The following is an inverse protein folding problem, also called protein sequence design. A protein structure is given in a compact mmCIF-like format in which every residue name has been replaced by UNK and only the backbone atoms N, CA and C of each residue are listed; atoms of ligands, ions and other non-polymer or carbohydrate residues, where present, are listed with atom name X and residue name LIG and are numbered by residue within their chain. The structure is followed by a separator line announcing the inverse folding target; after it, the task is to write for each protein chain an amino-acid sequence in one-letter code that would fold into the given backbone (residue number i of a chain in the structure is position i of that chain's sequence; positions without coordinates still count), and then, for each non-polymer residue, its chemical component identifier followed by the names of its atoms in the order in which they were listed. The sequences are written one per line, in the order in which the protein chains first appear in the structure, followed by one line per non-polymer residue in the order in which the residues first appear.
data_IF_715954647364
#
_entry.id   IF_715954647364
#
_cell.length_a   1.000
_cell.length_b   1.000
_cell.length_c   1.000
_cell.angle_alpha   90.00
_cell.angle_beta   90.00
_cell.angle_gamma   90.00
#
_symmetry.space_group_name_H-M   'P 1'
#
loop_
_entity.id
_entity.type
_entity.pdbx_description
1 polymer ?
#
# COMPACT_ATOMS: atom_id res chain seq x y z
N UNK A 1 17.32 -1.96 4.39
CA UNK A 1 16.53 -3.45 4.03
C UNK A 1 16.52 -3.26 1.86
N UNK A 2 16.37 -4.88 2.14
CA UNK A 2 16.18 -4.86 0.23
C UNK A 2 15.09 -5.63 0.14
N UNK A 3 14.21 -4.72 -0.76
CA UNK A 3 13.18 -5.51 -1.59
C UNK A 3 13.11 -5.88 -2.90
N UNK A 4 13.11 -7.23 -3.02
CA UNK A 4 13.03 -7.79 -4.73
C UNK A 4 12.28 -7.00 -5.55
N UNK A 5 12.55 -6.34 -6.35
CA UNK A 5 11.89 -5.88 -7.48
C UNK A 5 10.99 -6.88 -8.29
N UNK A 6 10.17 -6.28 -9.37
CA UNK A 6 9.75 -7.24 -9.87
C UNK A 6 10.85 -7.96 -11.28
N UNK A 7 10.54 -9.16 -11.57
CA UNK A 7 11.76 -9.72 -12.17
C UNK A 7 10.55 -10.08 -13.62
N UNK A 8 10.25 -8.87 -14.58
CA UNK A 8 10.38 -8.75 -16.08
C UNK A 8 11.10 -9.26 -16.77
N UNK A 9 10.48 -9.98 -18.18
CA UNK A 9 11.35 -9.84 -19.09
C UNK A 9 11.41 -8.58 -20.08
N UNK A 10 12.98 -8.93 -20.74
CA UNK A 10 13.08 -7.65 -21.19
C UNK A 10 12.58 -6.93 -22.38
N UNK A 11 11.48 -8.14 -23.29
CA UNK A 11 10.83 -7.14 -24.21
C UNK A 11 9.76 -8.34 -23.78
N UNK A 12 8.61 -7.70 -23.22
CA UNK A 12 7.10 -7.78 -22.72
C UNK A 12 6.21 -7.39 -24.14
N UNK A 13 5.55 -8.45 -24.97
CA UNK A 13 4.96 -8.25 -26.10
C UNK A 13 3.49 -7.21 -25.24
N UNK A 14 3.49 -6.36 -26.28
CA UNK A 14 2.39 -5.13 -25.95
C UNK A 14 0.76 -6.49 -26.43
N UNK A 15 -0.22 -6.41 -25.18
CA UNK A 15 -1.21 -7.12 -25.23
C UNK A 15 -2.16 -5.78 -25.69
N UNK A 16 -3.10 -5.83 -26.36
CA UNK A 16 -4.90 -4.99 -26.16
C UNK A 16 -5.86 -5.86 -25.75
N UNK A 17 -6.61 -5.19 -25.40
CA UNK A 17 -7.75 -5.40 -24.85
C UNK A 17 -7.78 -6.48 -23.63
N UNK A 18 -7.29 -5.70 -22.36
CA UNK A 18 -7.50 -6.21 -20.88
C UNK A 18 -9.01 -6.15 -20.73
N UNK A 19 -9.76 -6.00 -20.93
CA UNK A 19 -11.40 -6.63 -20.65
C UNK A 19 -11.13 -8.32 -20.96
N UNK A 20 -10.57 -8.51 -22.24
CA UNK A 20 -10.53 -10.26 -22.25
C UNK A 20 -10.29 -10.84 -21.96
N UNK A 21 -8.59 -10.47 -21.62
CA UNK A 21 -7.66 -11.30 -20.86
C UNK A 21 -8.15 -11.30 -19.39
N UNK A 22 -8.74 -10.06 -18.70
CA UNK A 22 -9.25 -10.21 -17.45
C UNK A 22 -11.27 -11.31 -17.38
N UNK A 23 -10.17 -12.81 -17.19
CA UNK A 23 -11.62 -13.42 -16.52
C UNK A 23 -11.42 -14.00 -15.33
N UNK A 24 -12.36 -14.32 -14.79
CA UNK A 24 -12.22 -14.74 -13.59
C UNK A 24 -11.69 -16.03 -13.27
N UNK A 25 -10.68 -15.98 -12.63
CA UNK A 25 -10.25 -17.70 -12.07
C UNK A 25 -9.03 -17.52 -13.22
N UNK A 26 -8.54 -17.08 -14.24
CA UNK A 26 -7.28 -17.11 -15.06
C UNK A 26 -6.04 -16.39 -14.97
N UNK A 27 -4.96 -16.67 -15.81
CA UNK A 27 -3.79 -16.57 -15.28
C UNK A 27 -3.43 -15.74 -17.08
N UNK A 28 -3.12 -14.57 -16.42
CA UNK A 28 -2.27 -13.23 -17.69
C UNK A 28 -0.99 -13.69 -17.22
N UNK A 29 -0.29 -13.95 -18.58
CA UNK A 29 1.46 -13.56 -18.30
C UNK A 29 1.88 -13.33 -19.05
N UNK A 30 3.43 -12.47 -19.06
CA UNK A 30 4.09 -12.00 -19.94
C UNK A 30 3.77 -10.93 -21.28
N UNK A 31 3.10 -10.14 -20.23
CA UNK A 31 2.67 -9.13 -21.11
C UNK A 31 2.43 -8.08 -20.60
N UNK A 32 2.71 -6.51 -21.50
CA UNK A 32 2.63 -5.05 -21.45
C UNK A 32 1.23 -4.87 -21.94
N UNK A 33 0.00 -3.91 -20.70
CA UNK A 33 -0.86 -3.73 -21.39
C UNK A 33 -0.69 -2.15 -21.23
N UNK A 34 -1.60 -1.03 -22.22
CA UNK A 34 -1.13 0.55 -21.41
C UNK A 34 -2.43 0.93 -22.04
N UNK A 35 -2.74 2.20 -21.52
CA UNK A 35 -4.37 2.99 -22.04
C UNK A 35 -5.72 2.07 -21.84
N UNK A 36 -5.91 1.22 -21.17
CA UNK A 36 -6.94 0.01 -21.21
C UNK A 36 -7.81 0.55 -20.03
N UNK A 37 -9.09 0.75 -20.10
CA UNK A 37 -9.79 0.80 -18.99
C UNK A 37 -10.77 -0.17 -18.90
N UNK A 38 -10.92 -0.57 -17.90
CA UNK A 38 -11.61 -1.85 -17.04
C UNK A 38 -12.04 -1.10 -15.58
N UNK A 39 -12.73 -0.25 -15.95
CA UNK A 39 -13.52 0.80 -14.71
C UNK A 39 -14.77 0.09 -14.78
N UNK A 40 -15.30 -0.09 -13.12
CA UNK A 40 -16.10 -0.53 -12.90
C UNK A 40 -16.28 -2.21 -13.17
N UNK A 41 -15.73 -2.97 -13.28
CA UNK A 41 -15.09 -4.40 -14.12
C UNK A 41 -15.41 -5.16 -12.59
N UNK A 42 -16.46 -6.03 -12.74
CA UNK A 42 -16.25 -7.07 -11.46
C UNK A 42 -15.73 -9.15 -11.87
N UNK A 43 -14.43 -9.17 -11.04
CA UNK A 43 -13.42 -10.24 -11.88
C UNK A 43 -13.09 -10.72 -10.58
N UNK A 44 -12.72 -11.84 -10.30
CA UNK A 44 -12.32 -12.49 -9.30
C UNK A 44 -11.43 -13.72 -9.49
N UNK A 45 -10.67 -13.86 -9.05
CA UNK A 45 -9.39 -14.37 -8.74
C UNK A 45 -8.08 -14.83 -10.29
N UNK A 46 -8.10 -13.64 -10.52
CA UNK A 46 -7.16 -13.64 -11.50
C UNK A 46 -5.97 -13.73 -11.28
N UNK A 47 -4.92 -14.34 -11.72
CA UNK A 47 -3.75 -14.29 -11.49
C UNK A 47 -2.87 -13.74 -12.53
N UNK A 48 -1.63 -12.82 -12.45
CA UNK A 48 -0.84 -12.30 -13.16
C UNK A 48 0.16 -12.10 -12.41
N UNK A 49 1.01 -12.46 -13.72
CA UNK A 49 2.54 -12.61 -13.93
C UNK A 49 3.22 -12.18 -14.73
N UNK A 50 4.78 -11.60 -14.07
CA UNK A 50 5.23 -10.84 -15.47
C UNK A 50 4.58 -10.09 -16.05
N UNK A 51 3.66 -8.96 -15.54
CA UNK A 51 3.15 -8.37 -16.11
C UNK A 51 3.34 -6.55 -16.25
N UNK A 52 3.15 -6.06 -16.91
CA UNK A 52 3.15 -4.59 -16.89
C UNK A 52 1.75 -3.97 -17.43
N UNK A 53 1.19 -3.11 -16.62
CA UNK A 53 0.40 -2.67 -16.62
C UNK A 53 0.70 -0.88 -16.47
N UNK A 54 -0.09 0.09 -17.41
CA UNK A 54 0.63 1.70 -17.40
C UNK A 54 -1.00 2.04 -18.00
N UNK A 55 -1.20 3.20 -17.74
CA UNK A 55 -2.35 4.25 -17.18
C UNK A 55 -3.39 3.45 -17.77
N UNK A 56 -3.79 2.03 -17.01
CA UNK A 56 -5.12 1.42 -16.80
C UNK A 56 -5.55 2.33 -15.91
N UNK A 57 -7.05 2.33 -16.56
CA UNK A 57 -8.42 2.92 -15.57
C UNK A 57 -8.71 2.02 -14.81
N UNK A 58 -8.66 1.65 -13.76
CA UNK A 58 -9.58 0.41 -12.85
C UNK A 58 -10.19 0.84 -11.82
N UNK A 59 -10.46 2.39 -11.77
CA UNK A 59 -12.01 2.87 -10.89
C UNK A 59 -12.84 2.07 -10.55
N UNK A 60 -13.38 1.89 -9.10
CA UNK A 60 -14.40 1.38 -8.98
C UNK A 60 -14.63 -0.55 -9.32
N UNK A 61 -13.28 -0.73 -9.93
CA UNK A 61 -13.26 -2.01 -10.33
C UNK A 61 -13.23 -3.15 -8.94
N UNK A 62 -13.79 -4.06 -9.05
CA UNK A 62 -14.21 -5.44 -8.09
C UNK A 62 -13.19 -6.36 -8.79
N UNK A 63 -11.27 -6.20 -8.12
CA UNK A 63 -10.53 -7.20 -8.65
C UNK A 63 -10.15 -7.89 -7.26
N UNK A 64 -11.07 -8.94 -6.52
CA UNK A 64 -11.09 -9.52 -5.37
C UNK A 64 -10.19 -10.83 -5.13
N UNK A 65 -9.16 -11.16 -4.81
CA UNK A 65 -8.26 -12.38 -4.76
C UNK A 65 -7.45 -12.64 -5.84
N UNK A 66 -7.22 -11.23 -6.17
CA UNK A 66 -6.06 -11.32 -7.37
C UNK A 66 -4.90 -11.94 -6.76
N UNK A 67 -3.81 -12.03 -7.05
CA UNK A 67 -3.02 -12.78 -7.47
C UNK A 67 -1.49 -12.16 -7.97
N UNK A 68 -0.51 -10.93 -7.36
CA UNK A 68 0.24 -10.27 -8.60
C UNK A 68 1.58 -11.60 -8.22
N UNK A 69 2.45 -11.33 -9.50
CA UNK A 69 3.84 -12.06 -8.62
C UNK A 69 4.43 -11.19 -10.49
N UNK A 70 5.45 -10.30 -9.63
CA UNK A 70 6.33 -9.85 -10.51
C UNK A 70 6.17 -8.90 -11.11
N UNK A 71 5.18 -7.95 -11.24
CA UNK A 71 4.22 -7.03 -11.92
C UNK A 71 4.87 -5.54 -11.52
N UNK A 72 4.35 -5.00 -12.64
CA UNK A 72 4.56 -3.52 -12.41
C UNK A 72 3.11 -2.89 -12.59
N UNK A 73 2.65 -2.02 -11.76
CA UNK A 73 1.71 -1.12 -12.14
C UNK A 73 1.81 0.68 -12.28
N UNK A 74 1.78 1.10 -13.32
CA UNK A 74 2.48 2.10 -13.77
C UNK A 74 1.54 3.62 -14.02
N UNK A 75 1.26 4.59 -13.40
CA UNK A 75 0.59 5.55 -13.50
C UNK A 75 -1.09 5.55 -13.95
N UNK A 76 -0.86 4.35 -12.92
CA UNK A 76 -2.91 3.69 -13.14
C UNK A 76 -3.79 4.55 -12.20
N UNK A 77 -4.72 4.62 -12.72
CA UNK A 77 -6.16 4.76 -11.51
C UNK A 77 -6.86 3.52 -10.87
N UNK A 78 -6.50 3.23 -9.83
CA UNK A 78 -6.74 2.55 -8.94
C UNK A 78 -7.87 2.79 -7.84
N UNK A 79 -8.74 4.73 -8.01
CA UNK A 79 -9.75 5.15 -6.99
C UNK A 79 -10.68 3.86 -6.64
N UNK A 80 -10.93 3.55 -5.64
CA UNK A 80 -11.91 2.77 -5.02
C UNK A 80 -11.84 1.37 -5.68
N UNK A 81 -10.67 1.15 -5.95
CA UNK A 81 -10.40 -0.19 -6.73
C UNK A 81 -10.88 -1.23 -5.77
N UNK A 82 -11.66 -3.07 -5.39
CA UNK A 82 -11.30 -3.56 -4.38
C UNK A 82 -10.97 -4.76 -4.51
N UNK A 83 -10.07 -4.56 -4.15
CA UNK A 83 -8.63 -5.84 -4.02
C UNK A 83 -8.46 -6.78 -2.78
N UNK A 84 -9.54 -7.00 -2.14
CA UNK A 84 -9.72 -7.76 -0.89
C UNK A 84 -8.93 -9.00 -1.34
N UNK A 85 -8.39 -9.65 -0.22
CA UNK A 85 -7.69 -11.33 -0.08
C UNK A 85 -7.04 -10.97 -1.54
N UNK A 86 -6.17 -10.06 -2.15
CA UNK A 86 -5.27 -10.32 -2.89
C UNK A 86 -3.78 -10.95 -2.20
N UNK A 87 -2.94 -11.46 -3.36
CA UNK A 87 -1.96 -12.04 -2.52
C UNK A 87 -0.63 -11.28 -3.42
N UNK A 88 -0.25 -10.46 -3.36
CA UNK A 88 0.83 -9.77 -4.17
C UNK A 88 2.70 -10.10 -3.73
N UNK A 89 3.14 -10.31 -4.67
CA UNK A 89 4.81 -10.77 -4.22
C UNK A 89 5.72 -10.47 -5.58
N UNK A 90 6.39 -9.47 -5.25
CA UNK A 90 7.49 -8.63 -6.22
C UNK A 90 6.42 -7.84 -7.06
N UNK A 91 6.10 -6.79 -6.64
CA UNK A 91 5.19 -5.69 -7.20
C UNK A 91 5.76 -4.13 -6.93
N UNK A 92 5.85 -3.54 -8.14
CA UNK A 92 6.21 -1.99 -8.06
C UNK A 92 4.96 -1.08 -8.29
N UNK A 93 4.46 -0.69 -7.45
CA UNK A 93 3.20 0.10 -8.05
C UNK A 93 3.33 1.83 -7.81
N UNK A 94 3.57 2.43 -9.07
CA UNK A 94 4.32 3.65 -8.79
C UNK A 94 3.28 4.97 -9.81
N UNK A 95 3.74 6.38 -9.05
CA UNK A 95 2.92 7.32 -10.24
C UNK A 95 1.08 6.93 -10.18
N UNK A 96 0.22 6.23 -9.03
CA UNK A 96 -0.62 5.62 -9.30
C UNK A 96 -1.58 6.41 -8.41
N UNK A 97 -2.68 6.87 -8.96
CA UNK A 97 -4.28 7.35 -7.25
C UNK A 97 -4.75 5.91 -7.28
N UNK A 98 -4.45 5.79 -6.15
CA UNK A 98 -4.73 4.69 -5.22
C UNK A 98 -5.82 5.19 -4.28
N UNK A 99 -6.34 6.37 -4.12
CA UNK A 99 -7.22 6.49 -3.52
C UNK A 99 -8.27 5.72 -3.09
N UNK A 100 -8.92 5.29 -1.81
CA UNK A 100 -9.91 4.39 -1.20
C UNK A 100 -9.32 3.17 -1.82
N UNK A 101 -8.29 3.08 -2.19
CA UNK A 101 -7.82 1.20 -2.73
C UNK A 101 -8.61 0.29 -1.33
N UNK A 102 -9.38 -0.81 -1.93
CA UNK A 102 -9.72 -1.66 -0.65
C UNK A 102 -8.64 -2.80 -0.67
N UNK A 103 -7.82 -2.83 0.14
CA UNK A 103 -6.41 -4.20 0.05
C UNK A 103 -6.75 -5.14 1.30
N UNK A 104 -7.90 -4.81 2.51
CA UNK A 104 -8.28 -5.96 3.06
C UNK A 104 -7.94 -7.15 3.55
N UNK A 105 -7.30 -7.59 4.83
CA UNK A 105 -7.03 -9.27 4.65
C UNK A 105 -6.07 -9.92 3.48
N UNK A 106 -5.24 -9.11 2.61
CA UNK A 106 -4.14 -9.38 1.87
C UNK A 106 -3.06 -9.44 2.33
N UNK A 107 -2.07 -10.41 1.69
CA UNK A 107 -1.09 -10.60 1.43
C UNK A 107 0.25 -10.09 1.15
N UNK A 108 1.03 -8.68 1.11
CA UNK A 108 1.77 -8.19 -0.18
C UNK A 108 3.19 -8.74 0.90
N UNK A 109 3.99 -9.17 -0.10
CA UNK A 109 5.45 -9.67 0.21
C UNK A 109 6.58 -8.55 -1.13
N UNK A 110 7.22 -8.40 -0.63
CA UNK A 110 8.18 -7.35 -1.46
C UNK A 110 7.08 -6.62 -2.52
N UNK A 111 7.00 -5.84 -1.78
CA UNK A 111 5.80 -4.81 -2.31
C UNK A 111 6.58 -3.38 -2.21
N UNK A 112 6.82 -2.60 -3.24
CA UNK A 112 6.81 -0.89 -3.09
C UNK A 112 5.75 -0.04 -4.61
N UNK A 113 5.67 1.22 -3.14
CA UNK A 113 4.79 2.19 -3.35
C UNK A 113 5.49 3.28 -3.75
N UNK A 114 5.50 3.74 -4.25
CA UNK A 114 6.58 5.02 -4.91
C UNK A 114 5.53 6.34 -5.40
N UNK A 115 5.75 7.45 -5.21
CA UNK A 115 4.99 8.74 -5.67
C UNK A 115 3.58 8.23 -5.55
N UNK A 116 2.63 7.62 -4.69
CA UNK A 116 1.59 7.15 -5.04
C UNK A 116 0.23 7.81 -3.97
N UNK A 117 -0.89 8.00 -4.22
CA UNK A 117 -1.57 8.99 -3.83
C UNK A 117 -2.70 7.43 -2.99
N UNK A 118 -2.76 7.70 -1.93
CA UNK A 118 -3.21 6.13 -0.77
C UNK A 118 -4.04 6.91 0.44
N UNK A 119 -4.46 8.03 -0.03
CA UNK A 119 -5.60 8.25 0.78
C UNK A 119 -6.65 7.16 1.00
N UNK A 120 -7.49 7.31 2.62
CA UNK A 120 -8.42 6.39 2.69
C UNK A 120 -8.21 5.08 2.19
N UNK A 121 -6.96 4.42 1.55
CA UNK A 121 -6.82 2.93 1.19
C UNK A 121 -6.52 2.24 2.60
N UNK A 122 -7.40 1.33 2.44
CA UNK A 122 -7.77 0.29 3.29
C UNK A 122 -6.79 -1.09 3.38
N UNK A 123 -5.81 -0.98 4.31
CA UNK A 123 -4.97 -2.26 4.80
C UNK A 123 -5.48 -2.96 5.76
N UNK A 124 -6.31 -3.02 6.18
CA UNK A 124 -6.99 -3.81 7.72
C UNK A 124 -6.33 -5.03 7.48
N UNK A 125 -6.16 -5.34 9.04
CA UNK A 125 -5.91 -7.10 8.38
C UNK A 125 -5.05 -7.70 7.31
N UNK A 126 -4.12 -6.84 7.27
CA UNK A 126 -2.94 -7.34 5.72
C UNK A 126 -1.94 -7.72 6.05
N UNK A 127 -0.98 -8.72 6.09
CA UNK A 127 -0.11 -8.91 6.43
C UNK A 127 1.22 -8.40 5.17
N UNK A 128 1.91 -7.33 5.95
CA UNK A 128 2.84 -6.82 4.71
C UNK A 128 4.21 -7.28 5.53
N UNK A 129 4.79 -7.72 4.57
CA UNK A 129 6.11 -8.46 5.12
C UNK A 129 7.36 -8.03 3.26
N UNK A 130 8.59 -6.91 3.97
CA UNK A 130 9.57 -6.67 3.07
C UNK A 130 8.62 -5.44 2.18
N UNK A 131 7.89 -4.46 2.93
CA UNK A 131 6.77 -3.50 1.94
C UNK A 131 7.61 -2.03 1.94
N UNK A 132 7.87 -1.49 1.22
CA UNK A 132 8.27 0.22 1.23
C UNK A 132 7.04 1.21 0.75
N UNK A 133 6.81 2.04 1.75
CA UNK A 133 6.32 3.28 1.16
C UNK A 133 7.07 4.19 0.77
N UNK A 134 7.15 4.91 -0.50
CA UNK A 134 8.11 6.01 -0.99
C UNK A 134 7.16 7.21 -1.09
N UNK A 135 7.85 8.41 -1.02
CA UNK A 135 6.87 9.51 -1.57
C UNK A 135 5.09 9.64 -1.62
N UNK A 136 4.73 8.90 -0.72
CA UNK A 136 3.20 8.40 -0.37
C UNK A 136 2.62 9.13 0.35
N UNK A 137 1.42 9.66 0.08
CA UNK A 137 0.38 10.01 0.66
C UNK A 137 -0.62 9.05 1.16
N UNK A 138 -0.87 8.76 2.34
CA UNK A 138 -1.53 7.98 3.02
C UNK A 138 -2.42 8.48 4.31
N UNK A 139 -2.95 9.60 4.12
CA UNK A 139 -3.56 10.24 4.61
C UNK A 139 -5.60 9.56 4.65
N UNK A 140 -5.14 9.25 6.71
CA UNK A 140 -6.81 8.70 6.65
C UNK A 140 -6.38 7.21 6.04
N UNK A 141 -5.64 6.41 5.88
CA UNK A 141 -5.58 5.06 5.56
C UNK A 141 -5.17 4.20 6.80
N UNK A 142 -5.58 2.98 6.71
CA UNK A 142 -6.04 2.78 7.59
C UNK A 142 -5.72 0.91 8.03
N UNK A 143 -4.86 0.90 8.56
CA UNK A 143 -3.88 -0.31 9.10
C UNK A 143 -4.07 -1.44 10.34
N UNK A 144 -5.81 -1.08 10.76
CA UNK A 144 -5.88 -1.82 11.46
C UNK A 144 -5.74 -3.47 11.66
N UNK A 145 -5.38 -3.84 12.87
CA UNK A 145 -4.68 -4.68 13.13
C UNK A 145 -4.04 -5.87 12.10
N UNK A 146 -2.97 -4.48 11.43
CA UNK A 146 -2.47 -5.54 9.62
C UNK A 146 -0.93 -5.72 10.46
N UNK A 147 -0.40 -6.92 10.25
CA UNK A 147 0.53 -7.53 10.69
C UNK A 147 2.11 -6.91 9.69
N UNK A 148 2.99 -6.09 10.44
CA UNK A 148 3.93 -5.70 9.24
C UNK A 148 5.51 -6.14 9.48
N UNK A 149 5.87 -6.65 8.96
CA UNK A 149 7.33 -7.54 9.51
C UNK A 149 8.54 -6.65 7.90
N UNK A 150 9.29 -5.60 8.45
CA UNK A 150 10.50 -5.12 7.50
C UNK A 150 9.44 -4.24 6.32
N UNK A 151 8.72 -3.26 7.04
CA UNK A 151 8.24 -2.10 6.51
C UNK A 151 8.93 -0.65 6.63
N UNK A 152 9.03 0.21 5.67
CA UNK A 152 9.65 1.37 5.64
C UNK A 152 8.31 2.32 4.93
N UNK A 153 8.41 3.12 5.78
CA UNK A 153 8.13 4.96 5.47
C UNK A 153 8.36 5.73 5.34
N UNK A 154 9.01 5.70 3.79
CA UNK A 154 10.08 6.90 3.29
C UNK A 154 9.30 8.20 2.82
N UNK A 155 9.53 9.53 3.42
CA UNK A 155 8.92 10.62 2.88
C UNK A 155 7.61 10.62 2.49
N UNK A 156 7.02 9.91 3.35
CA UNK A 156 5.20 9.84 3.28
C UNK A 156 4.78 11.02 4.33
N UNK A 157 2.83 10.98 3.81
CA UNK A 157 2.49 12.06 4.85
C UNK A 157 1.42 11.28 5.46
N UNK A 158 0.89 10.94 6.86
CA UNK A 158 0.38 10.24 7.45
C UNK A 158 -0.50 10.50 8.50
N UNK A 159 -1.18 11.82 7.90
CA UNK A 159 -2.14 12.62 8.59
C UNK A 159 -3.54 11.73 8.95
N UNK A 160 -3.88 11.47 10.06
CA UNK A 160 -4.78 10.73 10.41
C UNK A 160 -5.01 9.12 10.04
N UNK A 161 -3.68 8.41 9.74
CA UNK A 161 -3.25 7.03 9.53
C UNK A 161 -3.82 6.25 10.56
N UNK A 162 -4.19 5.73 10.93
CA UNK A 162 -4.62 4.75 11.64
C UNK A 162 -3.64 3.43 12.05
N UNK A 163 -3.42 3.01 12.70
CA UNK A 163 -2.55 1.46 13.43
C UNK A 163 -2.84 0.99 14.69
N UNK A 164 -4.16 1.25 14.56
CA UNK A 164 -4.72 0.23 16.02
C UNK A 164 -4.46 -0.50 16.25
N UNK A 165 -4.32 -1.37 16.99
CA UNK A 165 -4.33 -2.95 17.14
C UNK A 165 -2.71 -3.92 15.98
N UNK A 166 -2.41 -3.10 15.26
CA UNK A 166 -1.58 -3.26 14.58
C UNK A 166 -0.02 -4.17 15.46
N UNK A 167 0.65 -4.82 14.53
CA UNK A 167 1.87 -5.36 14.77
C UNK A 167 2.85 -5.16 14.56
N UNK A 168 3.92 -4.35 14.85
CA UNK A 168 4.85 -4.04 14.26
C UNK A 168 6.12 -4.73 14.82
N UNK A 169 7.06 -4.82 13.42
CA UNK A 169 8.22 -5.80 13.76
C UNK A 169 9.16 -4.89 12.74
N UNK A 170 10.41 -4.29 13.39
CA UNK A 170 11.26 -3.63 12.52
C UNK A 170 10.57 -2.75 11.06
N UNK A 171 9.92 -1.92 11.62
CA UNK A 171 9.04 -0.94 11.05
C UNK A 171 9.65 0.13 11.02
N UNK A 172 10.01 1.02 10.34
CA UNK A 172 10.62 2.76 10.25
C UNK A 172 9.60 3.68 9.97
N UNK A 173 9.74 4.74 10.06
CA UNK A 173 9.18 5.69 9.76
C UNK A 173 10.03 7.06 9.93
N UNK A 174 11.15 7.12 10.56
CA UNK A 174 12.11 8.18 10.35
C UNK A 174 12.00 9.43 9.07
N UNK A 175 11.66 9.03 8.13
CA UNK A 175 11.39 10.68 7.27
C UNK A 175 10.41 10.76 7.23
N UNK A 176 9.28 10.39 7.52
CA UNK A 176 7.85 10.53 7.30
C UNK A 176 7.44 11.28 8.57
N UNK A 177 6.47 12.35 8.11
CA UNK A 177 5.41 12.86 9.15
C UNK A 177 4.31 11.86 9.45
N UNK A 178 4.56 11.53 11.26
CA UNK A 178 3.78 11.23 12.16
C UNK A 178 2.37 11.91 13.30
N UNK A 179 3.03 12.99 12.97
CA UNK A 179 2.19 14.16 14.03
C UNK A 179 0.72 13.77 13.93
N UNK A 180 0.65 13.50 12.92
CA UNK A 180 -0.90 13.41 12.41
C UNK A 180 -1.82 12.52 12.87
N UNK A 181 -0.60 10.93 13.10
CA UNK A 181 -1.50 9.46 13.19
C UNK A 181 -2.54 9.45 14.45
N UNK A 182 -3.56 8.49 14.09
CA UNK A 182 -4.58 7.91 14.61
C UNK A 182 -4.01 7.70 15.95
N UNK A 183 -4.43 7.09 17.07
CA UNK A 183 -4.27 6.52 17.77
C UNK A 183 -2.63 5.88 18.16
N UNK A 184 -2.17 6.71 18.92
CA UNK A 184 -0.03 6.75 19.20
C UNK A 184 0.42 5.44 19.70
N UNK A 185 -0.50 4.55 20.49
CA UNK A 185 0.02 3.56 20.96
C UNK A 185 0.18 2.02 19.42
N UNK A 186 -0.53 2.84 18.39
CA UNK A 186 -0.16 1.73 17.52
C UNK A 186 0.88 2.19 16.86
N UNK A 187 1.70 2.54 16.92
CA UNK A 187 3.18 3.07 16.93
C UNK A 187 4.06 1.91 17.63
N UNK A 188 3.62 1.24 18.70
CA UNK A 188 4.94 0.46 19.40
C UNK A 188 5.38 -0.58 18.91
N UNK A 189 6.70 -0.88 19.05
CA UNK A 189 7.27 -1.34 18.29
C UNK A 189 8.09 0.01 16.67
N UNK A 190 7.82 0.32 16.59
CA UNK A 190 8.07 1.23 15.43
C UNK A 190 9.58 1.89 15.91
N UNK A 191 10.44 2.10 14.59
CA UNK A 191 11.55 3.17 14.56
C UNK A 191 10.96 5.03 14.11
N UNK A 192 11.76 5.83 15.08
CA UNK A 192 11.44 6.68 14.70
C UNK A 192 12.79 7.58 15.34
N UNK A 193 12.68 8.91 14.98
CA UNK A 193 14.00 9.83 15.27
C UNK A 193 13.64 10.59 16.63
N UNK A 194 14.60 11.67 16.74
CA UNK A 194 14.38 12.20 18.10
C UNK A 194 13.31 13.56 18.02
N UNK A 195 13.47 13.93 16.33
CA UNK A 195 12.53 15.42 15.93
C UNK A 195 11.22 14.47 16.11
N UNK A 196 11.00 13.64 15.56
CA UNK A 196 9.87 12.85 14.95
C UNK A 196 9.10 12.61 16.78
N UNK A 197 10.15 12.29 17.94
CA UNK A 197 9.50 11.84 19.12
C UNK A 197 8.95 13.50 19.99
N UNK A 198 10.19 14.20 19.49
CA UNK A 198 9.24 15.80 20.27
C UNK A 198 8.13 15.86 19.60
N UNK A 199 8.05 16.12 18.43
CA UNK A 199 6.63 15.90 17.64
C UNK A 199 5.77 15.33 18.20
N UNK A 200 5.76 14.42 18.26
CA UNK A 200 4.38 13.31 18.99
C UNK A 200 4.75 13.02 20.68
N UNK A 201 5.83 14.04 21.52
CA UNK A 201 5.50 14.13 22.63
C UNK A 201 4.13 14.55 23.43
N UNK A 202 3.39 15.66 23.17
CA UNK A 202 1.73 16.08 23.34
C UNK A 202 0.94 14.82 23.29
N UNK A 203 1.15 14.29 22.04
CA UNK A 203 0.33 12.99 21.88
C UNK A 203 0.29 11.52 22.88
N UNK A 204 1.53 11.60 23.35
CA UNK A 204 1.82 10.33 24.37
C UNK A 204 1.85 10.86 25.62
N UNK A 205 2.12 12.19 26.09
CA UNK A 205 1.62 12.41 26.73
C UNK A 205 0.10 12.57 27.53
N UNK A 206 -0.69 12.80 26.33
CA UNK A 206 -2.35 12.90 25.94
C UNK A 206 -2.60 10.89 26.69
N UNK A 207 -2.29 10.35 26.22
CA UNK A 207 -2.24 8.95 26.30
C UNK A 207 -1.85 8.42 27.35
N UNK A 208 -0.89 8.63 27.69
CA UNK A 208 -0.16 8.58 29.40
C UNK A 208 -0.86 9.12 30.67
N UNK A 209 -1.93 9.92 30.04
CA UNK A 209 -2.57 10.77 31.12
C UNK A 209 -1.46 11.92 31.70
N UNK A 210 -0.10 11.85 31.23
CA UNK A 210 0.82 12.79 32.05
C UNK A 210 0.25 14.06 31.62
N UNK A 211 0.03 15.56 32.80
CA UNK A 211 -0.21 16.50 33.18
C UNK A 211 1.49 17.20 32.65
N UNK A 212 1.47 17.89 31.73
CA UNK A 212 2.59 18.66 31.36
C UNK A 212 2.50 20.23 32.30
N UNK A 213 2.96 20.90 33.37
CA UNK A 213 2.72 22.16 33.49
C UNK A 213 4.06 22.85 33.40
N UNK A 214 4.11 24.02 32.65
CA UNK A 214 5.19 25.11 32.73
C UNK A 214 5.51 25.68 33.94
N UNK A 215 6.52 25.97 34.69
CA UNK A 215 6.51 26.71 35.69
C UNK A 215 6.56 28.47 35.43
N UNK A 216 5.50 29.03 36.11
CA UNK A 216 4.81 30.55 35.81
C UNK A 216 6.37 31.78 36.42
#
# INVERSE_FOLDING_TARGET
MKIALPQLPKDLPDAADLQKLLKSDETIASVSLSHENVSNANIRGVQAEEIRLAHIDATQAVLERMVLSDCEILACDLIATQMAEAAWRRVLVQGSRCCGIQLQSSSLKDVTFIDCKLNLANFRFCKLTNVRFQNCVLEEADFYAAEMTDVVFEHCKLDKTAFSSAKLKRVDFRTSDITGVRNIQGLAGATIDSTQLMAIAPLLATELKIVVKDDM
#
